data_IF_373200012307
#
_entry.id   IF_373200012307
#
_cell.length_a   1.000
_cell.length_b   1.000
_cell.length_c   1.000
_cell.angle_alpha   90.00
_cell.angle_beta   90.00
_cell.angle_gamma   90.00
#
_symmetry.space_group_name_H-M   'P 1'
#
loop_
_entity.id
_entity.type
_entity.pdbx_description
1 polymer ?
#
# COMPACT_ATOMS: atom_id res chain seq x y z
N UNK A 1 20.43 19.32 -16.03
CA UNK A 1 20.26 19.32 -14.96
C UNK A 1 19.06 19.96 -14.86
N UNK A 2 17.99 19.37 -14.25
CA UNK A 2 16.65 20.05 -14.07
C UNK A 2 15.99 20.28 -12.87
N UNK A 3 16.76 21.68 -12.43
CA UNK A 3 15.92 22.14 -10.65
C UNK A 3 14.37 22.57 -11.26
N UNK A 4 13.97 21.54 -11.33
CA UNK A 4 12.26 21.28 -10.62
C UNK A 4 12.04 21.75 -9.56
N UNK A 5 11.91 22.93 -9.38
CA UNK A 5 11.18 23.78 -7.79
C UNK A 5 9.49 23.42 -7.96
N UNK A 6 9.07 22.60 -7.36
CA UNK A 6 7.65 22.13 -6.97
C UNK A 6 6.92 23.18 -6.32
N UNK A 7 5.87 23.96 -6.85
CA UNK A 7 5.42 25.33 -6.38
C UNK A 7 4.30 24.91 -5.19
N UNK A 8 4.33 23.16 -5.02
CA UNK A 8 3.03 22.59 -3.83
C UNK A 8 3.72 22.27 -2.92
N UNK A 9 3.46 23.55 -1.92
CA UNK A 9 4.11 23.08 -0.38
C UNK A 9 3.78 21.16 -0.08
N UNK A 10 4.71 20.43 -0.33
CA UNK A 10 4.40 19.37 0.00
C UNK A 10 3.78 19.34 1.40
N UNK A 11 2.52 18.63 1.28
CA UNK A 11 1.79 18.59 2.98
C UNK A 11 2.25 16.93 3.65
N UNK A 12 3.54 17.07 3.61
CA UNK A 12 4.49 15.73 4.02
C UNK A 12 4.29 14.29 3.99
N UNK A 13 3.08 14.05 2.92
CA UNK A 13 2.69 12.66 3.22
C UNK A 13 2.85 11.98 1.24
N UNK A 14 2.64 10.96 1.94
CA UNK A 14 2.97 9.83 0.33
C UNK A 14 1.76 9.14 -0.24
N UNK A 15 1.20 8.84 -1.63
CA UNK A 15 0.02 8.11 -1.76
C UNK A 15 0.44 6.98 -2.16
N UNK A 16 -0.19 5.87 -2.41
CA UNK A 16 -0.33 4.78 -3.15
C UNK A 16 -1.95 4.86 -3.81
N UNK A 17 -1.83 4.32 -5.14
CA UNK A 17 -2.49 4.23 -6.03
C UNK A 17 -2.80 3.05 -6.37
N UNK A 18 -3.39 1.96 -5.77
CA UNK A 18 -3.64 0.33 -5.88
C UNK A 18 -4.93 0.15 -6.99
N UNK A 19 -4.21 -0.89 -7.75
CA UNK A 19 -4.96 -1.21 -9.09
C UNK A 19 -5.26 -3.13 -8.90
N UNK A 20 -6.57 -3.09 -9.58
CA UNK A 20 -6.86 -4.64 -8.88
C UNK A 20 -5.88 -5.45 -10.23
N UNK A 21 -5.58 -6.75 -9.26
CA UNK A 21 -4.80 -7.91 -10.13
C UNK A 21 -5.89 -8.37 -11.24
N UNK A 22 -5.12 -8.63 -12.17
CA UNK A 22 -6.05 -9.48 -13.23
C UNK A 22 -6.76 -10.43 -12.58
N UNK A 23 -6.12 -11.32 -12.19
CA UNK A 23 -6.49 -12.61 -11.43
C UNK A 23 -7.36 -12.93 -10.51
N UNK A 24 -8.10 -11.60 -9.98
CA UNK A 24 -9.05 -11.42 -9.20
C UNK A 24 -10.38 -11.13 -9.72
N UNK A 25 -11.45 -12.17 -10.00
CA UNK A 25 -12.52 -12.31 -11.03
C UNK A 25 -13.55 -11.71 -9.57
N UNK A 26 -13.51 -11.55 -8.31
CA UNK A 26 -14.48 -10.83 -7.47
C UNK A 26 -14.09 -9.10 -7.66
N UNK A 27 -12.92 -8.88 -7.70
CA UNK A 27 -12.68 -7.00 -8.19
C UNK A 27 -13.78 -6.82 -9.27
N UNK A 28 -14.74 -5.67 -9.09
CA UNK A 28 -15.29 -5.37 -10.52
C UNK A 28 -14.37 -4.37 -10.57
N UNK A 29 -14.18 -3.80 -11.66
CA UNK A 29 -12.81 -2.80 -12.42
C UNK A 29 -13.80 -1.39 -12.64
N UNK A 30 -14.89 -1.22 -11.91
CA UNK A 30 -15.71 -0.78 -11.60
C UNK A 30 -15.56 0.52 -10.32
N UNK A 31 -15.47 -0.68 -9.71
CA UNK A 31 -14.66 -0.01 -8.17
C UNK A 31 -13.66 0.55 -8.22
N UNK A 32 -14.08 2.36 -7.26
CA UNK A 32 -13.08 3.14 -7.29
C UNK A 32 -11.84 3.35 -6.99
N UNK A 33 -10.78 3.91 -7.30
CA UNK A 33 -9.14 3.35 -7.50
C UNK A 33 -8.65 3.27 -5.64
N UNK A 34 -8.30 2.03 -5.28
CA UNK A 34 -7.36 1.84 -3.87
C UNK A 34 -6.95 2.92 -3.61
N UNK A 35 -7.03 3.77 -2.68
CA UNK A 35 -5.73 4.80 -1.95
C UNK A 35 -5.71 4.39 -0.61
N UNK A 36 -4.06 4.43 -0.17
CA UNK A 36 -3.49 4.84 0.71
C UNK A 36 -2.58 5.80 0.82
N UNK A 37 -3.03 6.50 1.77
CA UNK A 37 -2.57 7.59 2.35
C UNK A 37 -1.47 8.10 3.64
N UNK A 38 -0.54 8.00 3.36
CA UNK A 38 0.53 8.19 4.36
C UNK A 38 0.94 9.57 4.49
N UNK A 39 0.94 9.92 6.30
CA UNK A 39 1.32 11.05 6.47
C UNK A 39 1.56 10.88 7.72
N UNK A 40 2.79 11.80 8.27
CA UNK A 40 3.68 11.86 9.14
C UNK A 40 2.77 13.97 10.01
N UNK A 41 1.69 13.54 10.80
CA UNK A 41 1.60 14.61 11.27
C UNK A 41 2.52 16.12 12.04
N UNK A 42 3.61 15.40 13.14
CA UNK A 42 4.51 15.76 13.85
C UNK A 42 6.40 14.74 13.92
N UNK A 43 6.93 15.63 14.43
CA UNK A 43 8.46 14.52 14.17
C UNK A 43 8.64 12.91 15.05
N UNK A 44 7.66 13.40 15.94
CA UNK A 44 8.27 12.48 17.06
C UNK A 44 6.33 10.99 16.89
N UNK A 45 5.77 11.47 16.41
CA UNK A 45 4.39 10.31 15.68
C UNK A 45 5.27 9.52 15.04
N UNK A 46 3.81 8.45 15.18
CA UNK A 46 4.05 7.23 14.05
C UNK A 46 3.38 7.67 12.70
N UNK A 47 3.70 6.81 11.50
CA UNK A 47 2.87 7.18 10.32
C UNK A 47 1.58 6.95 10.39
N UNK A 48 0.65 7.85 10.01
CA UNK A 48 -0.64 7.38 9.89
C UNK A 48 -1.12 7.37 8.79
N UNK A 49 -1.69 6.13 8.12
CA UNK A 49 -2.36 5.82 7.20
C UNK A 49 -3.42 5.52 6.62
N UNK A 50 -4.33 6.52 5.96
CA UNK A 50 -5.70 6.55 5.81
C UNK A 50 -5.88 6.10 4.42
N UNK A 51 -7.20 5.21 4.45
CA UNK A 51 -7.81 4.01 3.06
C UNK A 51 -8.68 5.00 2.60
N UNK A 52 -9.10 4.97 1.26
CA UNK A 52 -9.65 5.45 0.70
C UNK A 52 -10.48 4.98 -0.74
N UNK A 53 -11.66 4.80 -0.32
CA UNK A 53 -12.40 4.07 -1.85
C UNK A 53 -12.69 2.55 -1.54
N UNK A 54 -12.42 2.18 -0.04
CA UNK A 54 -11.82 0.73 0.69
C UNK A 54 -13.92 0.15 0.94
N UNK A 55 -14.46 1.39 1.03
CA UNK A 55 -16.15 1.07 1.11
C UNK A 55 -16.83 -0.22 0.02
N UNK A 56 -15.60 -0.05 -1.51
CA UNK A 56 -16.35 -0.89 -2.14
C UNK A 56 -15.82 -2.26 -1.39
N UNK A 57 -14.83 -2.54 -0.75
CA UNK A 57 -14.25 -3.92 -0.31
C UNK A 57 -15.19 -4.38 1.07
N UNK A 58 -16.27 -3.32 1.54
CA UNK A 58 -17.08 -3.98 3.12
C UNK A 58 -17.78 -5.09 2.26
N UNK A 59 -18.65 -5.13 1.39
CA UNK A 59 -19.20 -6.39 0.54
C UNK A 59 -17.94 -7.83 0.41
N UNK A 60 -17.18 -7.40 0.68
CA UNK A 60 -16.21 -8.23 0.29
C UNK A 60 -15.70 -9.17 2.07
N UNK A 61 -16.27 -10.10 2.65
CA UNK A 61 -16.01 -10.69 3.69
C UNK A 61 -15.20 -11.29 3.69
N UNK A 62 -14.08 -10.57 3.32
CA UNK A 62 -12.68 -11.52 2.63
C UNK A 62 -11.67 -11.50 4.14
N UNK A 63 -11.73 -12.82 4.73
CA UNK A 63 -10.65 -12.94 5.94
C UNK A 63 -9.37 -12.25 6.11
N UNK A 64 -9.22 -11.89 6.95
CA UNK A 64 -7.37 -10.80 7.42
C UNK A 64 -6.77 -10.59 6.05
N UNK A 65 -7.03 -9.07 5.97
CA UNK A 65 -6.34 -8.47 4.86
C UNK A 65 -5.27 -7.75 5.49
N UNK A 66 -4.16 -7.59 4.62
CA UNK A 66 -3.00 -6.88 5.11
C UNK A 66 -2.12 -6.28 3.75
N UNK A 67 -1.81 -4.97 4.13
CA UNK A 67 -0.77 -4.43 3.45
C UNK A 67 0.49 -4.74 3.46
N UNK A 68 1.71 -5.18 2.31
CA UNK A 68 2.64 -5.31 2.50
C UNK A 68 3.24 -4.12 1.28
N UNK A 69 4.81 -3.17 2.21
CA UNK A 69 5.43 -2.53 0.66
C UNK A 69 6.50 -3.44 1.04
N UNK A 70 6.67 -3.30 0.21
CA UNK A 70 7.93 -4.20 -0.76
C UNK A 70 9.37 -3.30 -1.10
N UNK A 71 10.69 -3.55 -1.03
CA UNK A 71 11.87 -2.66 -1.33
C UNK A 71 12.28 -2.02 -3.05
N UNK A 72 11.49 -3.36 -3.59
CA UNK A 72 11.30 -3.06 -4.78
C UNK A 72 10.09 -2.08 -5.85
N UNK A 73 10.01 -1.48 -6.94
CA UNK A 73 9.31 -0.53 -7.50
C UNK A 73 8.26 -1.53 -8.63
N UNK A 74 8.43 -2.59 -8.49
CA UNK A 74 8.36 -3.66 -9.94
C UNK A 74 6.95 -4.09 -10.18
N UNK A 75 6.08 -3.86 -10.67
CA UNK A 75 4.56 -4.16 -10.70
C UNK A 75 4.46 -5.38 -11.85
N UNK A 76 5.56 -5.35 -12.42
CA UNK A 76 5.63 -6.41 -13.65
C UNK A 76 5.63 -7.77 -13.30
N UNK A 77 5.42 -8.14 -12.78
CA UNK A 77 4.82 -9.72 -11.82
C UNK A 77 3.73 -9.93 -11.57
N UNK A 78 2.67 -9.21 -11.36
CA UNK A 78 1.41 -8.83 -10.79
C UNK A 78 0.52 -10.24 -10.76
N UNK A 79 1.29 -11.34 -11.24
CA UNK A 79 0.68 -12.92 -11.50
C UNK A 79 0.93 -13.89 -10.49
N UNK A 80 2.89 -13.20 -9.79
CA UNK A 80 3.18 -13.98 -8.84
C UNK A 80 2.35 -14.41 -7.48
N UNK A 81 2.80 -15.83 -7.11
CA UNK A 81 1.66 -16.32 -6.33
C UNK A 81 3.20 -15.44 -5.49
N UNK A 82 2.81 -14.96 -4.12
CA UNK A 82 4.11 -14.35 -3.29
C UNK A 82 4.49 -15.75 -2.27
N UNK A 83 5.36 -16.17 -2.61
CA UNK A 83 5.80 -17.19 -1.67
C UNK A 83 6.36 -16.95 -0.76
N UNK A 84 6.01 -17.70 0.67
CA UNK A 84 6.55 -17.24 1.82
C UNK A 84 8.27 -16.84 2.23
N UNK A 85 8.28 -17.71 1.37
CA UNK A 85 10.10 -17.24 1.88
C UNK A 85 10.49 -16.10 0.47
N UNK A 86 10.06 -15.74 -0.80
CA UNK A 86 10.44 -14.57 -1.07
C UNK A 86 9.91 -13.29 -0.48
N UNK A 87 9.24 -13.34 0.63
CA UNK A 87 8.38 -11.98 1.31
C UNK A 87 9.23 -11.43 2.41
N UNK A 88 10.21 -12.92 2.94
CA UNK A 88 10.87 -12.17 3.98
C UNK A 88 12.40 -11.06 3.64
N UNK A 89 13.07 -10.97 2.55
CA UNK A 89 14.29 -10.47 1.80
C UNK A 89 13.64 -9.09 1.59
N UNK A 90 12.81 -9.17 0.87
CA UNK A 90 12.43 -7.61 0.24
C UNK A 90 11.20 -7.31 0.74
N UNK A 91 10.37 -7.46 1.67
CA UNK A 91 9.66 -6.47 2.46
C UNK A 91 10.11 -5.33 3.11
N UNK A 92 9.54 -4.30 3.30
CA UNK A 92 10.28 -3.46 4.15
C UNK A 92 9.14 -2.95 5.24
N UNK A 93 7.92 -3.25 4.86
CA UNK A 93 6.85 -3.19 6.29
C UNK A 93 5.63 -4.09 5.66
N UNK A 94 4.84 -4.62 6.69
CA UNK A 94 3.49 -5.00 6.64
C UNK A 94 2.37 -5.08 7.61
N UNK A 95 1.28 -4.46 7.45
CA UNK A 95 0.42 -4.08 8.78
C UNK A 95 -0.76 -5.04 8.07
N UNK A 96 -1.44 -5.19 9.02
CA UNK A 96 -2.66 -5.61 8.93
C UNK A 96 -4.03 -4.08 9.25
N UNK A 97 -4.97 -4.56 8.04
CA UNK A 97 -5.95 -3.57 8.04
C UNK A 97 -7.43 -4.13 8.95
N UNK A 98 -7.48 -3.14 9.83
CA UNK A 98 -8.61 -3.78 10.60
C UNK A 98 -9.77 -3.45 9.99
N UNK A 99 -11.05 -4.80 10.68
CA UNK A 99 -11.72 -5.06 8.91
C UNK A 99 -13.19 -3.82 9.55
N UNK A 100 -12.62 -2.27 9.81
CA UNK A 100 -13.07 -1.37 9.59
C UNK A 100 -12.48 -0.41 8.91
N UNK A 101 -12.71 -0.17 7.07
CA UNK A 101 -12.10 0.46 6.00
C UNK A 101 -12.05 1.49 6.15
N UNK A 102 -13.21 2.28 7.25
CA UNK A 102 -12.97 3.47 7.27
C UNK A 102 -12.10 4.31 8.38
N UNK A 103 -11.56 3.34 9.03
CA UNK A 103 -10.24 4.02 10.33
C UNK A 103 -8.86 4.38 9.74
N UNK A 104 -8.90 5.20 10.13
CA UNK A 104 -7.12 6.03 9.96
C UNK A 104 -6.22 4.80 11.20
N UNK A 105 -5.34 3.92 10.51
CA UNK A 105 -4.92 3.10 11.00
C UNK A 105 -3.20 3.65 11.50
N UNK A 106 -2.87 3.28 12.79
CA UNK A 106 -1.20 4.07 13.31
C UNK A 106 -0.33 2.96 13.04
N UNK A 107 0.96 3.11 12.34
CA UNK A 107 1.71 2.37 12.28
C UNK A 107 2.30 2.05 13.46
N UNK A 108 3.11 0.81 13.99
CA UNK A 108 3.95 0.97 15.20
C UNK A 108 5.00 1.53 14.99
N UNK A 109 5.43 2.21 13.96
CA UNK A 109 6.60 3.14 13.88
C UNK A 109 6.56 4.52 13.10
N UNK A 110 7.31 5.43 12.73
CA UNK A 110 7.57 6.35 11.92
C UNK A 110 8.21 6.24 10.30
N UNK A 111 7.70 6.15 9.41
CA UNK A 111 8.37 5.98 7.92
C UNK A 111 9.36 6.75 7.54
N UNK A 112 9.81 6.76 6.81
CA UNK A 112 10.62 7.54 5.95
C UNK A 112 9.59 8.09 4.40
N UNK A 113 8.94 8.94 4.36
CA UNK A 113 8.15 9.16 3.65
C UNK A 113 9.06 9.91 2.33
N UNK A 114 10.28 9.73 2.34
CA UNK A 114 11.22 10.23 1.09
C UNK A 114 11.28 8.91 -0.05
N UNK A 115 12.40 8.97 -0.52
CA UNK A 115 13.51 8.75 -1.16
C UNK A 115 14.38 7.86 -0.58
N UNK A 116 15.24 6.32 -0.72
CA UNK A 116 16.08 6.06 -0.37
C UNK A 116 16.03 4.84 0.14
N UNK A 117 17.03 4.03 1.04
CA UNK A 117 17.65 3.19 1.21
C UNK A 117 16.06 2.28 2.56
N UNK A 118 15.69 3.50 3.03
CA UNK A 118 14.38 3.33 3.89
C UNK A 118 13.47 4.03 3.75
N UNK A 119 13.17 5.21 2.61
CA UNK A 119 12.10 5.64 2.04
C UNK A 119 11.14 5.09 1.29
N UNK A 120 9.68 5.08 1.53
CA UNK A 120 8.70 4.40 0.54
C UNK A 120 8.62 4.73 -0.55
N UNK A 121 8.77 6.01 -0.93
CA UNK A 121 8.62 6.50 -2.51
C UNK A 121 9.43 5.69 -3.42
N UNK A 122 8.58 5.50 -4.66
CA UNK A 122 8.90 4.70 -5.78
C UNK A 122 9.18 2.96 -5.64
N UNK A 123 8.22 2.44 -3.81
CA UNK A 123 8.25 1.56 -3.72
C UNK A 123 6.81 0.61 -3.88
N UNK A 124 6.62 -0.33 -4.58
CA UNK A 124 5.39 -1.16 -4.71
C UNK A 124 5.01 -1.72 -3.47
N UNK A 125 3.38 -1.25 -2.93
CA UNK A 125 2.77 -2.02 -2.48
C UNK A 125 1.36 -2.58 -2.88
N UNK A 126 1.28 -3.88 -1.85
CA UNK A 126 0.49 -4.94 -2.17
C UNK A 126 -0.55 -4.97 -1.40
N UNK A 127 -2.08 -5.03 -1.72
CA UNK A 127 -3.09 -5.79 -0.64
C UNK A 127 -2.94 -6.84 -0.76
N UNK A 128 -2.88 -7.40 0.59
CA UNK A 128 -2.97 -9.28 0.55
C UNK A 128 -4.08 -9.58 1.13
N UNK A 129 -4.47 -10.79 0.65
CA UNK A 129 -5.46 -11.57 1.63
C UNK A 129 -5.27 -12.70 2.06
N UNK A 130 -5.63 -13.62 2.91
CA UNK A 130 -5.41 -14.97 3.29
C UNK A 130 -6.38 -16.16 2.39
N UNK A 131 -5.79 -16.28 1.93
CA UNK A 131 -6.19 -17.80 0.82
C UNK A 131 -5.85 -18.99 1.38
N UNK A 132 -7.00 -20.34 0.78
CA UNK A 132 -6.43 -22.21 0.85
C UNK A 132 -4.83 -22.15 0.14
N UNK A 133 -4.72 -21.27 -0.79
CA UNK A 133 -3.17 -21.40 -1.42
C UNK A 133 -2.36 -20.86 -0.88
N UNK A 134 -2.36 -19.76 0.26
CA UNK A 134 -1.47 -18.85 0.53
C UNK A 134 -1.98 -17.15 0.16
N UNK A 135 -1.27 -16.11 0.70
CA UNK A 135 -1.34 -14.69 0.64
C UNK A 135 -1.49 -14.68 -1.20
N UNK A 136 -2.24 -13.95 -1.08
CA UNK A 136 -2.77 -13.50 -2.80
C UNK A 136 -2.90 -12.05 -2.48
N UNK A 137 -1.98 -11.29 -3.40
CA UNK A 137 -2.31 -10.31 -4.33
C UNK A 137 -3.46 -10.35 -4.52
N UNK A 138 -4.45 -8.98 -4.43
CA UNK A 138 -5.65 -8.16 -4.47
C UNK A 138 -5.86 -7.36 -5.51
N UNK A 139 -4.87 -6.31 -5.07
CA UNK A 139 -4.56 -4.95 -5.15
C UNK A 139 -2.96 -4.36 -5.40
N UNK A 140 -2.76 -3.90 -6.36
CA UNK A 140 -1.28 -3.44 -6.37
C UNK A 140 -0.80 -1.61 -6.82
N UNK A 141 0.05 -1.60 -6.42
CA UNK A 141 0.31 0.04 -6.56
C UNK A 141 1.98 0.61 -6.38
N UNK A 142 2.45 1.81 -6.71
CA UNK A 142 3.77 2.69 -6.48
C UNK A 142 3.20 3.30 -5.58
N UNK A 143 4.45 3.58 -4.90
CA UNK A 143 3.92 4.71 -3.54
C UNK A 143 4.40 5.99 -3.91
N UNK A 144 4.08 7.00 -4.65
CA UNK A 144 4.45 8.08 -4.55
C UNK A 144 4.14 9.55 -3.97
N UNK A 145 4.65 10.48 -4.43
CA UNK A 145 4.04 11.62 -3.45
C UNK A 145 2.72 12.65 -3.63
N UNK A 146 1.73 12.63 -2.87
CA UNK A 146 0.91 12.89 -2.63
C UNK A 146 0.76 14.57 -2.58
#
# INVERSE_FOLDING_TARGET
MCNGFSTRAGLGGSVAVLHPTPNNPSFDPSVERLQLLFSNQNEEETTQVNFKGWEALEGMRQPLSWVVVFRDGELSTSSRKVNANTIRSDVLLSFSIESDPSSVTQLDRRLDLGVGDDGIIGRRVSLLISSTEGPLAIAEGIIGWN
#
